data_IF_891510533413
#
_entry.id   IF_891510533413
#
_cell.length_a   1.000
_cell.length_b   1.000
_cell.length_c   1.000
_cell.angle_alpha   90.00
_cell.angle_beta   90.00
_cell.angle_gamma   90.00
#
_symmetry.space_group_name_H-M   'P 1'
#
loop_
_entity.id
_entity.type
_entity.pdbx_description
1 polymer ?
#
# COMPACT_ATOMS: atom_id res chain seq x y z
N UNK A 1 -4.58 74.05 -17.17
CA UNK A 1 -4.05 73.98 -18.51
C UNK A 1 -4.32 72.21 -18.73
N UNK A 2 -5.21 71.96 -19.48
CA UNK A 2 -5.06 71.60 -20.88
C UNK A 2 -4.33 70.26 -21.11
N UNK A 3 -4.10 68.84 -21.13
CA UNK A 3 -5.74 68.38 -21.61
C UNK A 3 -5.96 68.36 -22.82
N UNK A 4 -5.20 67.35 -24.07
CA UNK A 4 -5.26 66.58 -25.55
C UNK A 4 -4.88 65.50 -25.59
N UNK A 5 -5.74 64.32 -26.42
CA UNK A 5 -6.74 64.40 -27.14
C UNK A 5 -6.54 63.10 -27.60
N UNK A 6 -7.86 62.21 -27.69
CA UNK A 6 -8.06 61.01 -29.00
C UNK A 6 -8.19 61.74 -29.77
N UNK A 7 -8.35 60.60 -31.68
CA UNK A 7 -9.55 60.17 -31.94
C UNK A 7 -9.87 58.70 -32.08
N UNK A 8 -11.11 58.12 -32.50
CA UNK A 8 -11.18 56.85 -33.41
C UNK A 8 -11.29 57.00 -34.64
N UNK A 9 -11.46 55.89 -35.11
CA UNK A 9 -12.01 55.29 -36.40
C UNK A 9 -11.66 53.60 -37.50
N UNK A 10 -12.10 52.80 -37.76
CA UNK A 10 -13.42 52.81 -37.94
C UNK A 10 -13.65 51.59 -38.91
N UNK A 11 -15.32 51.21 -38.97
CA UNK A 11 -16.28 50.01 -39.61
C UNK A 11 -16.36 49.17 -38.97
N UNK A 12 -17.77 48.39 -38.56
CA UNK A 12 -18.72 48.30 -39.73
C UNK A 12 -18.89 47.17 -41.41
N UNK A 13 -19.30 46.36 -41.80
CA UNK A 13 -21.13 46.22 -41.35
C UNK A 13 -21.29 44.40 -41.04
N UNK A 14 -22.29 44.18 -40.92
CA UNK A 14 -23.75 44.01 -40.46
C UNK A 14 -24.66 43.16 -41.45
N UNK A 15 -25.19 41.97 -41.15
CA UNK A 15 -26.65 41.10 -41.12
C UNK A 15 -26.45 39.79 -40.22
N UNK A 16 -27.56 39.88 -39.36
CA UNK A 16 -28.81 39.54 -39.48
C UNK A 16 -29.02 37.97 -40.17
N UNK A 17 -30.10 37.27 -40.03
CA UNK A 17 -31.39 36.55 -39.10
C UNK A 17 -31.70 35.64 -38.73
N UNK A 18 -32.75 34.81 -38.10
CA UNK A 18 -33.11 35.54 -36.52
C UNK A 18 -34.16 34.00 -36.36
N UNK A 19 -34.63 34.02 -35.51
CA UNK A 19 -36.01 33.13 -34.72
C UNK A 19 -36.30 31.85 -34.74
N UNK A 20 -36.99 31.20 -33.75
CA UNK A 20 -37.78 31.81 -32.93
C UNK A 20 -38.01 30.06 -32.06
N UNK A 21 -37.81 30.19 -30.68
CA UNK A 21 -38.94 29.94 -29.69
C UNK A 21 -39.57 29.08 -29.62
N UNK A 22 -39.66 28.98 -28.18
CA UNK A 22 -40.37 27.71 -27.48
C UNK A 22 -40.15 27.06 -26.07
N UNK A 23 -41.15 27.50 -24.65
CA UNK A 23 -40.52 27.21 -23.62
C UNK A 23 -41.79 27.16 -22.79
N UNK A 24 -42.21 26.95 -21.67
CA UNK A 24 -42.93 26.27 -20.58
C UNK A 24 -42.71 26.27 -18.84
N UNK A 25 -43.14 27.00 -18.23
CA UNK A 25 -42.97 27.16 -16.38
C UNK A 25 -43.62 25.51 -15.32
N UNK A 26 -43.41 25.99 -14.23
CA UNK A 26 -43.33 25.11 -13.37
C UNK A 26 -44.71 25.51 -12.88
N UNK A 27 -45.02 24.39 -11.96
CA UNK A 27 -46.53 24.59 -10.69
C UNK A 27 -45.72 23.28 -9.62
N UNK A 28 -46.67 23.47 -8.67
CA UNK A 28 -45.85 23.29 -6.93
C UNK A 28 -46.68 22.31 -6.23
N UNK A 29 -46.18 21.44 -5.66
CA UNK A 29 -47.13 20.98 -4.03
C UNK A 29 -48.31 20.04 -4.33
N UNK A 30 -48.32 19.45 -3.82
CA UNK A 30 -49.75 18.07 -2.69
C UNK A 30 -49.11 17.13 -2.00
N UNK A 31 -50.06 16.66 -1.08
CA UNK A 31 -50.05 15.93 -0.10
C UNK A 31 -50.67 14.02 -0.33
N UNK A 32 -50.34 13.33 0.28
CA UNK A 32 -50.90 12.73 1.04
C UNK A 32 -51.21 11.36 0.50
N UNK A 33 -52.09 10.27 1.37
CA UNK A 33 -52.46 8.71 1.72
C UNK A 33 -52.22 7.89 0.99
N UNK A 34 -52.89 7.08 1.38
CA UNK A 34 -51.90 5.09 1.67
C UNK A 34 -52.74 3.91 0.82
N UNK A 35 -51.65 2.83 0.58
CA UNK A 35 -52.31 1.72 -0.11
C UNK A 35 -53.16 1.39 -0.92
N UNK A 36 -52.57 0.26 -1.54
CA UNK A 36 -52.84 -0.85 -1.09
C UNK A 36 -51.83 -2.05 -1.81
N UNK A 37 -51.86 -3.62 -1.35
CA UNK A 37 -51.50 -5.18 -1.74
C UNK A 37 -52.40 -5.14 -2.97
N UNK A 38 -51.82 -5.51 -4.32
CA UNK A 38 -52.61 -7.03 -5.04
C UNK A 38 -51.41 -7.76 -6.02
N UNK A 39 -51.26 -8.83 -5.87
CA UNK A 39 -50.49 -9.70 -6.72
C UNK A 39 -51.29 -10.98 -7.17
N UNK A 40 -51.39 -12.09 -8.35
CA UNK A 40 -50.94 -12.05 -9.67
C UNK A 40 -51.96 -12.41 -10.25
N UNK A 41 -52.04 -12.87 -11.27
CA UNK A 41 -51.21 -14.19 -11.60
C UNK A 41 -50.29 -14.37 -13.00
N UNK A 42 -49.98 -15.65 -13.13
CA UNK A 42 -49.26 -16.04 -14.09
C UNK A 42 -49.89 -17.10 -15.43
N UNK A 43 -50.26 -16.95 -15.86
CA UNK A 43 -49.63 -18.27 -17.05
C UNK A 43 -49.62 -18.36 -18.92
N UNK A 44 -48.64 -19.58 -18.78
CA UNK A 44 -48.33 -20.11 -19.61
C UNK A 44 -47.50 -19.42 -21.12
N UNK A 45 -47.60 -20.27 -22.19
CA UNK A 45 -46.52 -20.10 -23.27
C UNK A 45 -47.17 -20.64 -24.50
N UNK A 46 -47.18 -20.39 -25.48
CA UNK A 46 -47.12 -21.75 -27.10
C UNK A 46 -45.77 -21.02 -27.88
N UNK A 47 -45.42 -21.76 -29.14
CA UNK A 47 -44.72 -21.65 -30.36
C UNK A 47 -45.07 -20.88 -31.83
N UNK A 48 -44.01 -20.23 -32.58
CA UNK A 48 -44.16 -21.10 -33.47
C UNK A 48 -43.04 -20.22 -34.33
N UNK A 49 -42.08 -20.83 -35.06
CA UNK A 49 -41.54 -20.48 -36.91
C UNK A 49 -40.85 -19.47 -36.97
N UNK A 50 -40.44 -19.81 -38.05
CA UNK A 50 -39.63 -18.14 -38.93
C UNK A 50 -38.24 -18.55 -39.52
N UNK A 51 -37.91 -20.15 -39.78
CA UNK A 51 -36.77 -20.57 -40.68
C UNK A 51 -35.57 -19.56 -41.29
N UNK A 52 -34.44 -20.63 -42.05
CA UNK A 52 -33.08 -19.45 -42.47
C UNK A 52 -32.91 -20.58 -43.62
N UNK A 53 -32.08 -19.98 -44.53
CA UNK A 53 -30.83 -20.86 -44.98
C UNK A 53 -29.19 -20.14 -44.32
N UNK A 54 -28.73 -21.14 -44.05
CA UNK A 54 -28.02 -22.73 -45.42
C UNK A 54 -27.04 -21.75 -46.52
N UNK A 55 -25.65 -22.08 -46.64
CA UNK A 55 -24.70 -23.32 -45.88
C UNK A 55 -23.55 -23.11 -45.79
N UNK A 56 -22.35 -23.98 -45.48
CA UNK A 56 -22.07 -25.64 -45.57
C UNK A 56 -21.27 -25.98 -44.42
N UNK A 57 -20.94 -27.62 -44.55
CA UNK A 57 -20.47 -28.15 -43.81
C UNK A 57 -18.59 -28.35 -43.97
N UNK A 58 -17.99 -28.95 -43.03
CA UNK A 58 -17.06 -30.23 -43.19
C UNK A 58 -16.49 -29.94 -41.52
N UNK A 59 -16.46 -30.49 -40.46
CA UNK A 59 -16.80 -32.57 -40.53
C UNK A 59 -15.57 -32.95 -39.50
N UNK A 60 -15.57 -33.25 -38.61
CA UNK A 60 -14.87 -34.46 -37.88
C UNK A 60 -15.26 -34.73 -36.65
N UNK A 61 -16.01 -36.34 -36.42
CA UNK A 61 -16.02 -36.84 -34.98
C UNK A 61 -14.70 -38.54 -35.29
N UNK A 62 -15.36 -38.56 -33.90
CA UNK A 62 -15.94 -39.20 -32.73
C UNK A 62 -15.79 -39.34 -31.15
N UNK A 63 -16.41 -39.22 -29.99
CA UNK A 63 -17.10 -40.38 -29.31
C UNK A 63 -16.04 -41.53 -28.73
N UNK A 64 -16.19 -41.15 -27.36
CA UNK A 64 -16.53 -41.68 -26.26
C UNK A 64 -16.33 -43.60 -26.13
N UNK A 65 -16.53 -44.14 -25.35
CA UNK A 65 -17.33 -44.29 -23.66
C UNK A 65 -16.80 -44.46 -22.69
N UNK A 66 -18.22 -44.90 -21.33
CA UNK A 66 -17.59 -45.04 -20.20
C UNK A 66 -18.06 -46.23 -19.60
N UNK A 67 -17.31 -47.13 -18.56
CA UNK A 67 -17.91 -48.38 -18.35
C UNK A 67 -17.79 -48.11 -16.27
N UNK A 68 -18.82 -48.87 -15.48
CA UNK A 68 -18.37 -48.73 -14.11
C UNK A 68 -19.53 -49.77 -13.83
N UNK A 69 -18.80 -50.76 -13.15
CA UNK A 69 -19.24 -52.29 -12.17
C UNK A 69 -18.52 -52.87 -11.30
N UNK A 70 -19.02 -53.66 -10.34
CA UNK A 70 -18.87 -53.02 -8.39
C UNK A 70 -18.44 -54.90 -8.27
N UNK A 71 -18.03 -54.81 -7.08
CA UNK A 71 -18.00 -56.02 -5.52
C UNK A 71 -17.36 -57.28 -5.73
N UNK A 72 -16.69 -57.25 -4.53
CA UNK A 72 -15.52 -58.76 -4.48
C UNK A 72 -14.81 -58.25 -2.89
N UNK A 73 -15.40 -58.94 -1.90
CA UNK A 73 -15.16 -58.83 -0.71
C UNK A 73 -15.14 -60.49 -0.46
N UNK A 74 -13.84 -60.94 0.36
CA UNK A 74 -13.75 -61.89 1.83
C UNK A 74 -12.21 -61.25 2.39
N UNK A 75 -12.25 -61.95 3.41
CA UNK A 75 -11.17 -62.26 4.50
C UNK A 75 -9.49 -63.24 3.85
N UNK A 76 -8.64 -63.41 4.87
CA UNK A 76 -8.11 -63.30 6.11
C UNK A 76 -6.86 -63.96 6.63
N UNK A 77 -6.22 -62.76 7.25
CA UNK A 77 -5.23 -63.31 8.47
C UNK A 77 -3.97 -63.77 7.96
N UNK A 78 -2.95 -63.41 8.71
CA UNK A 78 -2.66 -62.92 10.31
C UNK A 78 -1.04 -62.98 10.91
N UNK A 79 -0.83 -62.81 12.10
CA UNK A 79 0.90 -62.54 12.23
C UNK A 79 1.52 -61.97 12.03
N UNK A 80 2.32 -60.84 13.23
CA UNK A 80 2.51 -60.64 14.17
C UNK A 80 4.05 -60.67 14.63
N UNK A 81 4.94 -59.56 14.80
CA UNK A 81 5.72 -59.84 16.35
C UNK A 81 5.49 -58.24 16.82
N UNK A 82 6.59 -58.07 17.85
CA UNK A 82 7.14 -57.29 18.50
C UNK A 82 7.47 -55.40 18.26
N UNK A 83 7.11 -54.68 19.75
CA UNK A 83 8.14 -53.58 19.75
C UNK A 83 9.35 -53.20 20.39
N UNK A 84 10.17 -52.58 20.25
CA UNK A 84 10.24 -51.57 21.19
C UNK A 84 10.66 -50.71 20.61
N UNK A 85 10.13 -48.95 21.85
CA UNK A 85 10.94 -47.86 20.91
C UNK A 85 11.92 -47.07 21.34
N UNK A 86 13.02 -46.16 21.07
CA UNK A 86 13.19 -45.27 21.95
C UNK A 86 13.29 -43.98 20.36
N UNK A 87 12.59 -42.94 20.43
CA UNK A 87 12.28 -41.58 21.70
C UNK A 87 13.99 -40.75 21.75
N UNK A 88 13.49 -39.25 20.95
CA UNK A 88 14.17 -38.47 20.68
C UNK A 88 12.68 -36.73 20.73
N UNK A 89 12.86 -36.34 21.41
CA UNK A 89 12.37 -35.17 21.41
C UNK A 89 12.83 -33.95 22.03
N UNK A 90 12.49 -33.02 21.21
CA UNK A 90 12.98 -31.69 21.29
C UNK A 90 12.81 -30.56 20.26
N UNK A 91 11.90 -29.65 20.87
CA UNK A 91 11.40 -28.72 22.12
C UNK A 91 10.99 -27.54 21.55
N UNK A 92 10.20 -26.94 22.20
CA UNK A 92 9.59 -25.75 21.55
C UNK A 92 9.31 -24.90 22.74
N UNK A 93 8.91 -23.45 22.65
CA UNK A 93 9.45 -22.30 23.74
C UNK A 93 8.86 -22.56 25.07
N UNK A 94 9.16 -21.35 25.91
CA UNK A 94 8.12 -20.71 26.24
C UNK A 94 7.86 -19.20 26.39
N UNK A 95 6.69 -18.38 26.84
CA UNK A 95 7.12 -16.82 27.46
C UNK A 95 6.66 -16.75 28.32
N UNK A 96 6.61 -15.79 29.42
CA UNK A 96 5.89 -15.89 30.81
C UNK A 96 6.87 -16.46 31.78
N UNK A 97 6.78 -15.93 32.97
CA UNK A 97 5.42 -15.14 33.74
C UNK A 97 6.60 -14.41 34.85
N UNK A 98 5.76 -13.74 35.44
CA UNK A 98 6.22 -12.83 36.64
C UNK A 98 6.41 -13.08 38.08
N UNK A 99 7.57 -12.15 38.77
CA UNK A 99 7.43 -11.93 40.05
C UNK A 99 8.06 -10.98 40.97
N UNK A 100 7.64 -9.80 41.89
CA UNK A 100 7.90 -9.57 42.78
C UNK A 100 7.73 -9.75 44.04
N UNK A 101 7.67 -9.52 45.22
CA UNK A 101 8.20 -8.01 45.57
C UNK A 101 9.39 -8.40 47.30
N UNK A 102 10.45 -7.42 47.24
CA UNK A 102 10.37 -7.02 48.71
C UNK A 102 11.49 -7.89 49.13
N UNK A 103 13.02 -7.68 49.81
CA UNK A 103 13.58 -7.66 51.01
C UNK A 103 14.95 -6.78 51.22
N UNK A 104 15.15 -5.87 51.85
CA UNK A 104 16.75 -5.37 52.20
C UNK A 104 17.08 -6.19 53.41
N UNK A 105 17.96 -5.96 54.39
CA UNK A 105 19.18 -5.35 53.75
C UNK A 105 20.54 -5.48 53.97
N UNK A 106 21.81 -5.24 54.14
CA UNK A 106 22.69 -4.93 54.57
C UNK A 106 24.36 -4.49 54.05
N UNK A 107 25.04 -4.36 54.70
CA UNK A 107 26.91 -4.46 54.59
C UNK A 107 27.45 -3.40 53.29
N UNK A 108 27.52 -2.13 53.24
CA UNK A 108 28.83 -1.86 53.95
C UNK A 108 30.94 -2.06 53.12
N UNK A 109 31.26 -1.40 52.75
CA UNK A 109 32.49 -0.67 52.93
C UNK A 109 33.06 0.14 52.38
N UNK A 110 33.76 1.19 52.61
CA UNK A 110 34.34 2.45 52.52
C UNK A 110 35.55 2.31 51.58
N UNK A 111 34.99 3.31 50.19
CA UNK A 111 36.57 4.46 49.77
C UNK A 111 36.19 5.53 48.97
N UNK A 112 35.77 6.25 49.64
CA UNK A 112 37.41 7.61 49.23
C UNK A 112 37.69 8.08 48.23
N UNK A 113 37.63 9.24 47.54
CA UNK A 113 38.63 9.23 46.27
C UNK A 113 38.03 10.63 45.86
N UNK A 114 38.75 12.08 46.09
CA UNK A 114 37.92 13.22 45.65
C UNK A 114 39.07 14.47 45.25
N UNK A 115 39.09 14.83 43.88
CA UNK A 115 39.79 15.94 43.48
C UNK A 115 40.86 15.68 42.87
N UNK A 116 40.94 16.39 41.63
CA UNK A 116 41.20 17.85 41.18
C UNK A 116 42.13 17.68 39.53
N UNK A 117 42.21 19.00 38.81
CA UNK A 117 40.99 19.74 38.35
C UNK A 117 41.56 20.39 37.00
N UNK A 118 41.00 21.80 36.62
CA UNK A 118 40.97 22.01 35.30
C UNK A 118 40.91 21.10 33.88
N UNK A 119 40.60 21.97 33.16
CA UNK A 119 40.42 23.32 32.89
C UNK A 119 41.08 23.56 31.63
N UNK A 120 40.60 24.44 30.32
CA UNK A 120 41.16 25.51 29.28
C UNK A 120 40.26 25.80 28.30
N UNK A 121 39.77 27.11 28.52
CA UNK A 121 38.74 27.87 27.00
C UNK A 121 40.45 28.29 26.34
N UNK A 122 39.37 27.88 24.91
CA UNK A 122 40.20 29.44 23.85
C UNK A 122 39.44 29.67 22.94
N UNK A 123 39.46 30.79 22.84
CA UNK A 123 38.96 31.65 22.10
C UNK A 123 39.49 33.12 20.98
N UNK A 124 39.24 32.82 19.80
CA UNK A 124 40.75 33.89 18.84
C UNK A 124 39.86 34.41 17.64
N UNK A 125 39.36 35.65 17.80
CA UNK A 125 38.59 36.31 16.83
C UNK A 125 39.67 37.40 16.34
N UNK A 126 39.38 37.77 15.14
CA UNK A 126 39.79 39.11 14.72
C UNK A 126 39.82 38.92 12.88
N UNK A 127 38.75 39.81 12.26
CA UNK A 127 39.02 40.83 11.40
C UNK A 127 40.35 40.47 10.25
N UNK A 128 40.05 40.72 8.78
CA UNK A 128 38.86 41.50 7.98
C UNK A 128 39.46 41.66 6.73
N UNK A 129 39.03 42.72 5.50
CA UNK A 129 37.98 43.90 5.45
C UNK A 129 38.00 44.36 4.23
N UNK A 130 36.29 44.96 4.16
CA UNK A 130 36.24 45.45 2.90
C UNK A 130 35.80 45.75 1.59
N UNK A 131 34.74 45.76 0.95
CA UNK A 131 35.37 45.70 -0.85
C UNK A 131 33.73 45.83 -1.33
N UNK A 132 32.98 46.91 -2.11
CA UNK A 132 32.11 47.09 -2.03
C UNK A 132 31.31 46.69 -4.18
N UNK A 133 30.90 45.75 -4.29
CA UNK A 133 29.83 45.86 -5.59
C UNK A 133 28.65 45.39 -5.59
N UNK A 134 27.31 46.06 -5.74
CA UNK A 134 26.31 45.81 -5.75
C UNK A 134 26.07 45.45 -7.42
N UNK A 135 25.84 43.98 -7.49
CA UNK A 135 25.13 43.54 -8.80
C UNK A 135 23.76 43.17 -8.41
N UNK A 136 22.75 43.66 -9.08
CA UNK A 136 21.40 43.06 -9.35
C UNK A 136 21.67 41.65 -9.91
N UNK A 137 20.67 40.40 -9.30
CA UNK A 137 20.95 39.38 -9.68
C UNK A 137 20.10 39.36 -10.89
N UNK A 138 20.95 39.16 -12.21
CA UNK A 138 20.03 39.35 -13.59
C UNK A 138 18.91 37.65 -13.31
N UNK A 139 18.06 37.44 -14.04
CA UNK A 139 17.18 37.16 -13.89
C UNK A 139 17.64 35.45 -13.99
N UNK A 140 18.00 34.61 -13.32
CA UNK A 140 18.66 33.33 -13.82
C UNK A 140 17.51 32.48 -14.01
N UNK A 141 17.27 31.86 -15.47
CA UNK A 141 16.58 31.06 -16.04
C UNK A 141 16.10 29.91 -14.73
N UNK A 142 14.53 29.87 -14.65
CA UNK A 142 14.54 28.58 -13.83
C UNK A 142 15.14 27.52 -13.79
N UNK A 143 16.10 27.11 -13.19
CA UNK A 143 16.38 25.66 -12.90
C UNK A 143 15.39 24.73 -13.45
N UNK A 144 15.72 23.50 -14.11
CA UNK A 144 14.39 22.82 -14.67
C UNK A 144 13.84 22.17 -13.09
N UNK A 145 12.67 22.52 -12.79
CA UNK A 145 12.18 21.59 -12.21
C UNK A 145 12.29 19.75 -12.07
N UNK A 146 12.45 19.52 -10.29
CA UNK A 146 13.06 18.43 -9.91
C UNK A 146 12.03 17.43 -10.19
N UNK A 147 11.05 17.62 -10.85
CA UNK A 147 10.27 16.39 -12.04
C UNK A 147 11.44 15.66 -12.61
N UNK A 148 10.86 14.30 -12.39
CA UNK A 148 11.64 13.06 -13.30
C UNK A 148 10.71 12.90 -14.33
N UNK A 149 11.28 11.40 -15.14
CA UNK A 149 10.63 11.34 -16.30
C UNK A 149 8.68 11.20 -15.80
N UNK A 150 8.15 11.31 -16.68
CA UNK A 150 6.51 11.91 -16.24
C UNK A 150 6.17 10.28 -16.08
N UNK A 151 4.98 10.40 -15.72
CA UNK A 151 3.60 9.01 -16.02
C UNK A 151 3.90 7.77 -17.29
N UNK A 152 3.60 8.92 -18.44
CA UNK A 152 3.79 8.25 -19.78
C UNK A 152 5.10 7.70 -19.96
N UNK A 153 6.15 8.81 -19.52
CA UNK A 153 7.31 7.92 -19.88
C UNK A 153 7.45 6.86 -18.87
N UNK A 154 7.48 6.64 -17.30
CA UNK A 154 7.62 5.96 -16.67
C UNK A 154 7.07 4.52 -17.21
N UNK A 155 5.97 4.65 -17.82
CA UNK A 155 4.78 3.75 -18.66
C UNK A 155 5.56 3.05 -19.69
N UNK A 156 5.98 3.49 -20.77
CA UNK A 156 6.87 3.11 -21.51
C UNK A 156 8.32 2.76 -21.91
N UNK A 157 9.24 2.28 -20.55
CA UNK A 157 9.95 1.66 -20.12
C UNK A 157 10.27 0.54 -19.92
N UNK A 158 11.21 -0.04 -20.98
CA UNK A 158 11.47 -1.71 -20.47
C UNK A 158 11.57 -2.00 -19.25
N UNK A 159 11.34 -2.95 -18.66
CA UNK A 159 12.13 -3.93 -16.72
C UNK A 159 13.24 -3.71 -17.03
N UNK A 160 13.94 -4.14 -18.19
CA UNK A 160 15.33 -4.54 -18.10
C UNK A 160 16.40 -3.09 -17.86
N UNK A 161 15.24 -2.09 -18.22
CA UNK A 161 15.92 -0.47 -17.56
C UNK A 161 16.36 -0.68 -16.12
N UNK A 162 15.80 -0.91 -15.00
CA UNK A 162 16.27 -1.47 -13.29
C UNK A 162 16.37 -2.34 -13.05
N UNK A 163 17.42 -2.57 -12.45
CA UNK A 163 17.66 -3.88 -11.50
C UNK A 163 17.72 -3.89 -9.74
N UNK A 164 16.59 -4.38 -9.32
CA UNK A 164 16.62 -4.99 -8.25
C UNK A 164 17.74 -6.14 -7.24
N UNK A 165 18.67 -5.74 -6.52
CA UNK A 165 19.96 -6.29 -6.14
C UNK A 165 19.23 -6.85 -4.87
N UNK A 166 20.23 -8.05 -4.26
CA UNK A 166 19.60 -8.73 -3.44
C UNK A 166 18.62 -8.73 -2.91
N UNK A 167 17.80 -8.77 -1.73
CA UNK A 167 16.61 -8.65 -0.59
C UNK A 167 16.67 -7.68 -0.35
N UNK A 168 15.23 -7.14 0.07
CA UNK A 168 14.56 -5.82 0.66
C UNK A 168 14.95 -5.42 2.00
N UNK A 169 15.70 -6.36 3.03
CA UNK A 169 16.73 -5.56 4.00
C UNK A 169 18.42 -5.94 3.55
N UNK A 170 18.59 -5.62 2.74
CA UNK A 170 20.16 -5.69 2.75
C UNK A 170 20.66 -5.33 1.03
N UNK A 171 20.00 -5.13 0.32
CA UNK A 171 20.10 -5.12 -1.02
C UNK A 171 20.48 -3.16 -1.12
N UNK A 172 20.42 -3.46 -2.82
CA UNK A 172 20.28 -1.92 -3.80
C UNK A 172 19.44 -2.10 -4.36
N UNK A 173 19.44 -0.97 -5.58
CA UNK A 173 19.09 -0.90 -6.87
C UNK A 173 19.69 -0.25 -8.19
N UNK A 174 19.84 -0.92 -9.52
CA UNK A 174 20.97 -0.05 -10.10
C UNK A 174 19.57 0.41 -11.26
N UNK A 175 19.74 1.65 -12.31
CA UNK A 175 18.91 2.09 -12.73
C UNK A 175 17.39 2.10 -12.41
N UNK A 176 17.72 2.91 -11.42
CA UNK A 176 16.42 3.31 -10.52
C UNK A 176 15.77 4.48 -11.16
N UNK A 177 14.35 4.81 -10.77
CA UNK A 177 13.32 5.98 -11.76
C UNK A 177 12.94 6.36 -10.35
N UNK A 178 12.85 7.59 -10.46
CA UNK A 178 11.96 8.46 -9.29
C UNK A 178 10.40 8.23 -9.55
N UNK A 179 9.79 7.89 -8.77
CA UNK A 179 7.87 8.29 -8.98
C UNK A 179 8.27 9.86 -8.94
N UNK A 180 6.90 10.24 -10.03
CA UNK A 180 6.87 11.51 -10.29
C UNK A 180 5.55 12.21 -8.91
N UNK A 181 6.17 13.40 -8.71
CA UNK A 181 5.25 14.27 -7.57
C UNK A 181 4.17 14.14 -7.89
N UNK A 182 3.20 14.44 -8.68
CA UNK A 182 2.08 13.65 -8.97
C UNK A 182 1.84 13.08 -10.74
N UNK A 183 1.11 12.25 -10.79
CA UNK A 183 -0.06 11.85 -11.55
C UNK A 183 -1.14 11.29 -11.78
N UNK A 184 -1.72 10.60 -12.71
CA UNK A 184 -3.20 10.45 -12.98
C UNK A 184 -3.70 9.75 -11.49
N UNK A 185 -4.76 10.14 -10.20
CA UNK A 185 -5.36 9.44 -9.21
C UNK A 185 -3.73 9.36 -8.29
N UNK A 186 -2.98 9.84 -8.07
CA UNK A 186 -1.58 9.74 -6.86
C UNK A 186 -1.02 11.22 -6.93
N UNK A 187 -0.27 11.78 -5.74
CA UNK A 187 0.84 12.21 -5.42
C UNK A 187 1.62 11.27 -4.48
N UNK A 188 2.96 11.84 -4.88
CA UNK A 188 4.05 11.68 -3.52
C UNK A 188 3.69 12.07 -2.47
N UNK A 189 4.38 11.82 -0.92
CA UNK A 189 3.57 12.47 0.32
C UNK A 189 4.54 13.86 0.53
N UNK A 190 4.15 15.20 0.40
CA UNK A 190 5.04 16.19 0.61
C UNK A 190 5.31 16.37 2.35
N UNK A 191 5.03 15.72 2.57
CA UNK A 191 5.54 14.85 4.22
C UNK A 191 7.05 14.06 4.44
N UNK A 192 7.19 13.59 3.51
CA UNK A 192 8.49 12.69 3.12
C UNK A 192 9.50 13.19 2.07
N UNK A 193 11.04 12.58 2.48
CA UNK A 193 11.99 12.84 1.60
C UNK A 193 12.13 12.74 -0.05
N UNK A 194 11.76 13.56 -1.29
CA UNK A 194 11.88 13.59 -2.28
C UNK A 194 13.14 12.35 -3.02
N UNK A 195 14.06 12.31 -1.79
CA UNK A 195 15.20 11.36 -2.22
C UNK A 195 14.86 9.92 -2.33
N UNK A 196 13.67 9.64 -1.16
CA UNK A 196 13.31 8.42 -0.80
C UNK A 196 12.07 7.68 -2.63
N UNK A 197 11.88 8.40 -3.67
CA UNK A 197 11.09 8.01 -3.94
C UNK A 197 11.46 7.02 -5.40
N UNK A 198 12.52 6.76 -5.25
CA UNK A 198 12.86 5.55 -6.88
C UNK A 198 12.46 4.49 -6.49
N UNK A 199 12.35 3.42 -7.16
CA UNK A 199 11.88 2.13 -6.76
C UNK A 199 12.38 1.46 -8.58
N UNK A 200 11.83 0.14 -8.89
CA UNK A 200 12.12 -0.65 -9.95
C UNK A 200 11.20 0.16 -11.25
N UNK A 201 11.35 -0.35 -12.37
CA UNK A 201 10.12 -0.11 -13.12
C UNK A 201 9.07 -0.70 -13.02
N UNK A 202 8.68 -1.98 -12.71
CA UNK A 202 7.50 -2.75 -12.67
C UNK A 202 6.65 -2.25 -11.32
N UNK A 203 7.48 -1.68 -10.81
CA UNK A 203 7.08 -1.74 -9.29
C UNK A 203 6.22 -0.23 -9.46
N UNK A 204 6.89 0.88 -10.31
CA UNK A 204 6.18 2.33 -10.50
C UNK A 204 5.44 1.77 -11.71
N UNK A 205 5.46 1.34 -12.67
CA UNK A 205 4.17 0.75 -13.71
C UNK A 205 3.15 0.46 -12.83
N UNK A 206 3.15 -0.45 -11.86
CA UNK A 206 2.04 -1.41 -11.72
C UNK A 206 1.24 0.12 -10.36
N UNK A 207 1.73 0.65 -9.32
CA UNK A 207 1.55 1.84 -8.83
C UNK A 207 0.75 2.72 -9.98
N UNK A 208 1.16 3.36 -10.75
CA UNK A 208 0.54 4.41 -11.93
C UNK A 208 0.03 4.08 -12.37
N UNK A 209 -0.62 2.53 -12.93
CA UNK A 209 -1.84 2.18 -13.49
C UNK A 209 -2.74 1.79 -12.78
N UNK A 210 -2.47 1.24 -11.41
CA UNK A 210 -3.83 0.89 -10.25
C UNK A 210 -3.85 2.28 -9.73
N UNK A 211 -3.40 3.64 -9.27
CA UNK A 211 -3.67 4.77 -8.90
C UNK A 211 -4.30 5.01 -10.38
N UNK A 212 -4.08 5.27 -11.30
CA UNK A 212 -5.25 5.76 -12.74
C UNK A 212 -6.25 4.93 -13.13
N UNK A 213 -6.30 3.80 -12.33
CA UNK A 213 -7.77 2.93 -12.70
C UNK A 213 -8.33 3.11 -11.46
N UNK A 214 -8.11 3.32 -10.40
CA UNK A 214 -9.07 3.87 -9.46
C UNK A 214 -9.78 5.15 -9.20
N UNK A 215 -8.84 6.35 -10.05
CA UNK A 215 -9.15 7.97 -10.38
C UNK A 215 -10.30 7.82 -11.80
N UNK A 216 -10.24 6.63 -12.39
CA UNK A 216 -10.92 6.54 -13.68
C UNK A 216 -12.18 5.71 -13.15
N UNK A 217 -12.33 5.60 -11.98
CA UNK A 217 -13.67 4.11 -11.35
C UNK A 217 -14.69 5.13 -10.27
N UNK A 218 -13.45 5.44 -10.07
CA UNK A 218 -13.95 6.55 -8.58
C UNK A 218 -13.20 7.94 -8.25
N UNK A 219 -13.77 8.78 -9.24
CA UNK A 219 -12.97 9.77 -8.84
C UNK A 219 -13.07 10.88 -7.74
N UNK A 220 -12.20 11.26 -7.75
CA UNK A 220 -12.23 12.48 -6.21
C UNK A 220 -11.49 12.07 -4.63
N UNK A 221 -10.69 11.04 -5.06
CA UNK A 221 -9.86 10.92 -4.18
C UNK A 221 -8.35 10.38 -4.76
N UNK A 222 -7.49 11.04 -4.21
CA UNK A 222 -5.91 10.75 -4.58
C UNK A 222 -5.21 9.95 -3.74
N UNK A 223 -4.70 8.94 -4.41
CA UNK A 223 -3.67 7.76 -4.01
C UNK A 223 -2.09 8.91 -3.32
N UNK A 224 -2.08 8.71 -2.07
CA UNK A 224 -0.87 9.58 -1.34
C UNK A 224 0.05 8.33 -1.07
N UNK A 225 1.68 8.02 -1.87
CA UNK A 225 2.47 6.71 -2.12
C UNK A 225 3.35 7.74 -1.03
N UNK A 226 4.28 7.04 0.36
CA UNK A 226 5.06 7.55 1.22
C UNK A 226 6.54 7.42 0.54
N UNK A 227 7.14 6.67 1.42
CA UNK A 227 8.57 5.96 0.96
C UNK A 227 8.11 4.87 0.10
N UNK A 228 9.75 4.82 -1.33
CA UNK A 228 10.00 3.69 -1.87
C UNK A 228 11.30 3.43 -1.68
N UNK A 229 12.41 3.57 -2.15
CA UNK A 229 13.98 3.00 -2.04
C UNK A 229 14.35 4.64 -2.35
N UNK A 230 15.76 5.18 -1.97
CA UNK A 230 17.05 6.14 -2.45
C UNK A 230 17.05 5.66 -3.75
N UNK A 231 18.19 6.55 -4.89
CA UNK A 231 18.11 6.25 -6.05
C UNK A 231 19.04 4.90 -6.74
N UNK A 232 20.44 4.61 -5.62
CA UNK A 232 21.34 3.61 -5.20
C UNK A 232 20.44 2.41 -4.36
N UNK A 233 19.33 2.55 -4.06
CA UNK A 233 18.83 1.87 -2.75
C UNK A 233 19.63 2.03 -1.28
N UNK A 234 20.12 1.07 -0.78
CA UNK A 234 20.33 0.79 0.83
C UNK A 234 19.19 1.58 1.31
N UNK A 235 19.97 1.53 2.80
CA UNK A 235 19.48 1.87 4.32
C UNK A 235 18.43 3.37 4.72
N UNK A 236 17.00 3.56 4.81
CA UNK A 236 16.42 4.38 4.69
C UNK A 236 16.20 4.88 6.73
N UNK A 237 16.31 5.44 7.50
CA UNK A 237 16.14 5.68 8.81
C UNK A 237 14.71 5.06 8.82
N UNK A 238 14.42 4.53 9.94
CA UNK A 238 13.38 4.30 10.40
C UNK A 238 12.79 2.48 9.70
N UNK A 239 13.12 2.43 8.69
CA UNK A 239 13.18 1.34 7.40
C UNK A 239 13.12 -0.06 7.82
N UNK A 240 12.84 -1.03 8.10
CA UNK A 240 13.54 -2.54 7.92
C UNK A 240 13.35 -3.08 6.67
N UNK A 241 13.36 -2.43 5.46
CA UNK A 241 13.83 -2.90 4.01
C UNK A 241 13.38 -1.81 3.36
N UNK A 242 12.97 -1.04 1.92
CA UNK A 242 13.05 -0.70 0.87
C UNK A 242 14.85 0.05 0.43
N UNK A 243 15.07 -1.20 0.62
CA UNK A 243 16.41 -0.89 0.14
C UNK A 243 16.90 -1.58 -1.53
N UNK A 244 15.87 -2.15 -1.87
CA UNK A 244 16.34 -2.52 -3.13
C UNK A 244 15.12 -2.34 -4.38
N UNK A 245 14.49 -0.94 -4.07
CA UNK A 245 13.26 -0.50 -4.78
C UNK A 245 12.14 -1.39 -5.35
N UNK A 246 11.69 -2.05 -4.69
CA UNK A 246 10.55 -3.20 -4.57
C UNK A 246 10.38 -3.53 -3.62
N UNK A 247 9.70 -2.54 -2.21
CA UNK A 247 8.45 -2.15 -1.39
C UNK A 247 8.09 -1.03 -1.62
N UNK A 248 6.94 -0.39 -1.08
CA UNK A 248 6.51 0.95 -1.01
C UNK A 248 5.54 0.72 0.22
N UNK A 249 5.57 2.31 0.53
CA UNK A 249 5.06 2.28 1.52
C UNK A 249 3.13 3.47 1.29
N UNK A 250 2.13 2.94 1.04
CA UNK A 250 0.96 3.68 0.69
C UNK A 250 -0.31 4.42 1.50
N UNK A 251 -0.15 5.48 2.04
CA UNK A 251 -1.60 5.80 2.67
C UNK A 251 -3.05 5.37 2.28
N UNK A 252 -3.84 4.75 2.96
CA UNK A 252 -5.13 4.25 2.41
C UNK A 252 -6.03 5.72 2.12
N UNK A 253 -6.65 5.61 0.96
CA UNK A 253 -8.13 6.46 0.53
C UNK A 253 -8.67 6.36 2.25
N UNK A 254 -8.97 7.64 2.13
CA UNK A 254 -10.28 8.25 3.26
C UNK A 254 -11.10 9.05 3.23
N UNK A 255 -12.49 8.93 3.67
CA UNK A 255 -13.61 9.88 3.95
C UNK A 255 -13.37 10.84 5.04
N UNK A 256 -13.86 11.76 4.84
CA UNK A 256 -14.68 12.20 6.13
C UNK A 256 -15.77 11.26 6.54
N UNK A 257 -15.09 11.43 8.08
CA UNK A 257 -16.27 10.17 8.64
C UNK A 257 -18.17 10.87 8.78
N UNK A 258 -17.88 11.91 8.81
CA UNK A 258 -19.27 12.31 9.29
C UNK A 258 -20.16 12.74 7.86
N UNK A 259 -19.50 13.40 6.74
CA UNK A 259 -20.00 13.79 5.60
C UNK A 259 -19.95 12.54 4.92
N UNK A 260 -18.77 11.81 4.62
CA UNK A 260 -18.52 10.72 3.96
C UNK A 260 -17.71 11.54 2.20
N UNK A 261 -17.56 12.38 2.38
CA UNK A 261 -16.98 13.26 1.21
C UNK A 261 -15.67 12.70 1.13
N UNK A 262 -14.83 12.92 0.12
CA UNK A 262 -13.48 11.96 -0.12
C UNK A 262 -12.70 12.97 0.54
N UNK A 263 -11.52 12.36 1.79
CA UNK A 263 -10.57 13.18 2.41
C UNK A 263 -8.95 12.71 1.68
N UNK A 264 -8.39 13.91 1.79
CA UNK A 264 -6.63 13.48 1.51
C UNK A 264 -6.38 12.35 2.23
N UNK A 265 -5.89 11.69 1.68
CA UNK A 265 -4.82 10.73 2.41
C UNK A 265 -3.86 11.01 3.38
N UNK A 266 -3.61 10.55 4.67
CA UNK A 266 -2.46 10.98 5.74
C UNK A 266 -2.48 9.75 6.67
N UNK A 267 -1.79 9.67 7.07
CA UNK A 267 -1.46 8.43 8.24
C UNK A 267 -2.21 8.02 9.68
N UNK A 268 -3.22 8.27 9.67
CA UNK A 268 -4.03 8.28 10.41
C UNK A 268 -4.22 7.19 11.00
N UNK A 269 -3.76 6.42 12.17
CA UNK A 269 -4.01 4.81 12.60
C UNK A 269 -5.32 4.61 12.55
N UNK A 270 -6.14 3.46 11.98
CA UNK A 270 -7.44 3.10 11.95
C UNK A 270 -7.77 2.28 13.00
N UNK A 271 -8.38 2.20 13.62
CA UNK A 271 -9.33 1.24 14.65
C UNK A 271 -10.23 0.48 13.87
N UNK A 272 -10.75 -0.55 14.65
CA UNK A 272 -11.44 -1.48 13.91
C UNK A 272 -12.70 -1.32 13.45
N UNK A 273 -13.23 -0.29 13.85
CA UNK A 273 -14.24 -0.07 12.74
C UNK A 273 -14.27 1.00 11.62
N UNK A 274 -12.48 1.03 11.10
CA UNK A 274 -12.13 1.69 9.96
C UNK A 274 -12.06 2.82 10.08
N UNK A 275 -12.19 3.82 11.63
CA UNK A 275 -12.22 5.07 12.11
C UNK A 275 -10.92 5.44 12.65
N UNK A 276 -10.51 6.79 12.49
CA UNK A 276 -9.32 7.36 13.08
C UNK A 276 -9.48 8.74 13.14
N UNK A 277 -8.40 9.54 13.23
CA UNK A 277 -8.61 11.33 13.26
C UNK A 277 -6.93 11.67 12.60
N UNK A 278 -7.49 12.77 12.31
CA UNK A 278 -6.15 13.59 11.23
C UNK A 278 -6.27 14.64 12.48
N UNK A 279 -5.06 13.98 13.62
CA UNK A 279 -4.80 15.13 14.18
C UNK A 279 -4.08 16.43 13.95
N UNK A 280 -3.70 16.91 12.78
CA UNK A 280 -2.93 17.72 12.34
C UNK A 280 -1.90 18.79 12.72
N UNK A 281 -2.22 19.56 13.50
CA UNK A 281 -1.59 20.17 14.75
C UNK A 281 -1.92 19.21 16.02
N UNK A 282 -1.11 18.41 16.60
CA UNK A 282 -1.46 17.56 18.02
C UNK A 282 -1.13 18.90 19.15
N UNK A 283 -0.99 20.26 19.10
CA UNK A 283 -1.59 21.26 19.78
C UNK A 283 -2.29 22.01 20.10
N UNK A 284 -3.49 21.19 18.70
CA UNK A 284 -4.87 22.17 18.92
C UNK A 284 -6.19 21.43 18.45
N UNK A 285 -7.00 20.63 19.54
CA UNK A 285 -7.61 20.13 19.39
C UNK A 285 -9.04 20.18 18.81
N UNK A 286 -8.80 21.76 18.41
CA UNK A 286 -10.23 22.24 17.46
C UNK A 286 -10.34 21.88 16.36
N UNK A 287 -8.72 21.60 15.82
CA UNK A 287 -8.53 20.80 14.37
C UNK A 287 -8.31 19.45 13.91
N UNK A 288 -8.39 19.17 14.84
CA UNK A 288 -8.83 17.44 14.55
C UNK A 288 -10.08 17.17 13.71
N UNK A 289 -9.86 16.08 12.87
CA UNK A 289 -10.82 16.35 11.80
C UNK A 289 -10.93 14.64 11.85
N UNK A 290 -12.42 14.26 12.32
CA UNK A 290 -13.13 12.61 12.26
C UNK A 290 -12.82 12.02 10.58
N UNK A 291 -11.88 10.76 10.90
CA UNK A 291 -12.02 10.20 9.44
C UNK A 291 -12.05 8.72 9.27
N UNK A 292 -12.74 7.71 8.26
CA UNK A 292 -12.64 6.83 7.78
C UNK A 292 -12.06 6.27 6.94
N UNK A 293 -11.68 5.07 6.82
CA UNK A 293 -11.19 4.45 5.42
C UNK A 293 -12.27 4.54 4.29
N UNK A 294 -11.88 4.61 3.36
CA UNK A 294 -12.53 4.11 1.97
C UNK A 294 -12.82 2.71 1.11
N UNK A 295 -13.18 2.20 1.59
CA UNK A 295 -12.93 0.95 1.35
C UNK A 295 -13.27 0.73 0.07
N UNK A 296 -14.13 1.20 -0.83
CA UNK A 296 -14.24 1.16 -1.90
C UNK A 296 -12.80 1.59 -2.98
N UNK A 297 -12.46 2.71 -2.93
CA UNK A 297 -11.23 3.21 -3.40
C UNK A 297 -10.31 2.36 -3.02
N UNK A 298 -10.40 1.49 -0.99
CA UNK A 298 -8.86 1.67 -1.20
C UNK A 298 -8.82 -0.30 -1.72
N UNK A 299 -9.69 -0.86 -1.84
CA UNK A 299 -10.24 -2.09 -2.22
C UNK A 299 -9.85 -2.02 -3.92
N UNK A 300 -10.46 -1.20 -4.81
CA UNK A 300 -10.47 -1.10 -6.05
C UNK A 300 -8.81 -0.82 -6.63
N UNK A 301 -8.08 -0.13 -5.45
CA UNK A 301 -6.39 -0.20 -5.55
C UNK A 301 -5.51 -1.19 -5.76
N UNK A 302 -6.36 -2.02 -4.67
CA UNK A 302 -5.34 -3.44 -3.93
C UNK A 302 -5.77 -4.26 -5.38
N UNK A 303 -7.46 -4.29 -5.90
CA UNK A 303 -7.57 -5.29 -6.52
C UNK A 303 -7.45 -5.00 -8.06
N UNK A 304 -7.06 -3.60 -8.45
CA UNK A 304 -5.87 -3.27 -9.67
C UNK A 304 -4.75 -4.12 -9.73
N UNK A 305 -3.94 -3.53 -8.41
CA UNK A 305 -2.25 -4.12 -8.18
C UNK A 305 -2.06 -5.35 -8.69
N UNK A 306 -3.92 -6.37 -7.91
CA UNK A 306 -3.65 -8.17 -8.52
C UNK A 306 -4.03 -8.13 -9.24
N UNK A 307 -4.77 -7.55 -10.50
CA UNK A 307 -5.58 -7.78 -11.67
C UNK A 307 -4.75 -7.57 -13.06
N UNK A 308 -3.77 -6.65 -12.67
CA UNK A 308 -2.89 -6.34 -13.63
C UNK A 308 -1.41 -6.63 -13.67
N UNK A 309 -0.94 -8.23 -12.80
CA UNK A 309 0.02 -8.94 -12.37
C UNK A 309 0.62 -9.31 -13.89
N UNK A 310 1.48 -9.15 -14.46
CA UNK A 310 2.53 -9.59 -15.88
C UNK A 310 2.49 -10.96 -15.30
N UNK A 311 2.36 -11.96 -16.44
CA UNK A 311 2.78 -13.09 -16.05
C UNK A 311 4.51 -13.11 -16.27
N UNK A 312 5.40 -12.21 -16.66
CA UNK A 312 6.63 -11.72 -17.21
C UNK A 312 7.58 -11.07 -16.01
N UNK A 313 6.64 -10.12 -15.59
CA UNK A 313 7.05 -8.90 -14.78
C UNK A 313 7.44 -9.61 -13.28
N UNK A 314 7.27 -8.04 -12.68
CA UNK A 314 7.49 -8.57 -11.21
C UNK A 314 5.65 -8.53 -10.11
N UNK A 315 5.31 -9.88 -10.12
CA UNK A 315 4.03 -9.56 -9.38
C UNK A 315 4.13 -9.34 -7.62
N UNK A 316 3.17 -9.34 -6.89
CA UNK A 316 2.99 -8.93 -5.67
C UNK A 316 3.59 -9.83 -5.01
N UNK A 317 4.42 -9.89 -3.70
CA UNK A 317 4.81 -10.62 -2.65
C UNK A 317 4.25 -10.75 -1.58
N UNK A 318 4.06 -9.71 -1.26
CA UNK A 318 3.02 -9.38 0.28
C UNK A 318 2.67 -8.03 0.06
N UNK A 319 1.59 -7.99 0.99
CA UNK A 319 0.90 -6.66 1.63
C UNK A 319 0.80 -6.84 2.97
N UNK A 320 1.30 -5.88 4.04
CA UNK A 320 1.60 -5.97 5.21
C UNK A 320 0.28 -4.33 5.66
N UNK A 321 -0.63 -5.30 6.76
CA UNK A 321 -1.36 -4.17 6.73
C UNK A 321 -2.24 -5.11 8.07
N UNK A 322 -2.71 -4.25 9.51
CA UNK A 322 -3.24 -4.88 10.22
C UNK A 322 -4.71 -6.24 9.91
N UNK A 323 -4.93 -6.24 10.62
CA UNK A 323 -5.73 -7.64 10.33
C UNK A 323 -7.40 -7.46 10.46
N UNK A 324 -7.15 -5.95 11.20
CA UNK A 324 -8.97 -5.93 11.28
C UNK A 324 -9.40 -4.77 10.13
N UNK A 325 -8.55 -4.12 9.48
CA UNK A 325 -8.47 -3.33 8.43
C UNK A 325 -8.16 -4.23 7.04
N UNK A 326 -7.61 -5.95 6.97
CA UNK A 326 -7.88 -6.51 6.26
C UNK A 326 -9.19 -6.79 5.49
N UNK A 327 -9.72 -7.23 7.02
CA UNK A 327 -10.71 -7.90 7.35
C UNK A 327 -11.88 -7.03 6.89
N UNK A 328 -12.06 -5.84 7.19
CA UNK A 328 -12.87 -4.88 6.30
C UNK A 328 -12.77 -4.82 4.86
N UNK A 329 -11.86 -4.97 4.37
CA UNK A 329 -11.58 -4.94 2.93
C UNK A 329 -11.47 -6.78 2.00
N UNK A 330 -11.88 -7.78 3.09
CA UNK A 330 -12.57 -9.04 2.31
C UNK A 330 -13.64 -8.58 2.75
N UNK A 331 -14.70 -8.13 2.56
CA UNK A 331 -15.43 -8.06 3.46
C UNK A 331 -16.08 -6.98 2.05
N UNK A 332 -15.67 -6.17 2.26
CA UNK A 332 -15.73 -4.89 0.53
C UNK A 332 -15.25 -5.73 -0.72
N UNK A 333 -14.46 -6.86 -0.58
CA UNK A 333 -14.21 -7.47 -2.07
C UNK A 333 -15.10 -8.35 -2.42
N UNK A 334 -15.82 -8.70 -1.33
CA UNK A 334 -17.45 -9.62 -1.52
C UNK A 334 -18.28 -8.73 -1.86
N UNK A 335 -18.66 -7.72 -1.35
CA UNK A 335 -19.60 -6.44 -1.23
C UNK A 335 -19.23 -5.97 -3.18
N UNK A 336 -18.32 -5.64 -3.26
CA UNK A 336 -17.92 -4.85 -4.48
C UNK A 336 -17.85 -6.62 -5.89
N UNK A 337 -18.43 -7.40 -5.50
CA UNK A 337 -18.57 -8.41 -6.24
C UNK A 337 -17.34 -8.81 -7.15
N UNK A 338 -15.85 -8.39 -6.18
CA UNK A 338 -14.52 -9.43 -6.96
C UNK A 338 -14.26 -10.57 -7.18
N UNK A 339 -13.33 -10.67 -7.91
CA UNK A 339 -13.48 -12.42 -8.64
C UNK A 339 -12.85 -13.25 -7.77
N UNK A 340 -13.17 -14.25 -7.77
CA UNK A 340 -12.70 -15.23 -5.80
C UNK A 340 -11.29 -15.57 -6.53
N UNK A 341 -10.82 -15.29 -7.72
CA UNK A 341 -9.31 -15.60 -7.24
C UNK A 341 -8.49 -14.51 -7.11
N UNK A 342 -8.87 -12.83 -7.31
CA UNK A 342 -8.56 -11.75 -6.08
C UNK A 342 -8.61 -11.13 -5.57
N UNK A 343 -10.01 -12.13 -5.02
CA UNK A 343 -10.34 -12.41 -3.22
C UNK A 343 -9.02 -13.15 -2.60
N UNK A 344 -9.37 -14.39 -3.14
CA UNK A 344 -8.13 -15.61 -2.62
C UNK A 344 -6.72 -14.70 -2.72
N UNK A 345 -6.07 -14.19 -3.88
CA UNK A 345 -5.07 -13.43 -3.97
C UNK A 345 -4.62 -12.80 -2.81
N UNK A 346 -5.81 -11.82 -2.63
CA UNK A 346 -5.45 -10.74 -1.30
C UNK A 346 -5.24 -11.43 -0.12
N UNK A 347 -6.33 -12.54 0.23
CA UNK A 347 -5.55 -13.14 1.27
C UNK A 347 -4.52 -14.28 1.69
N UNK A 348 -3.79 -14.72 0.68
CA UNK A 348 -3.09 -15.21 0.72
C UNK A 348 -1.64 -14.07 0.66
N UNK A 349 -1.79 -12.77 0.00
CA UNK A 349 -0.90 -11.82 0.15
C UNK A 349 -0.50 -10.87 1.82
N UNK A 350 -1.94 -11.11 2.40
CA UNK A 350 -1.88 -9.84 3.76
C UNK A 350 -1.56 -10.87 4.67
N UNK A 351 -1.09 -9.96 5.55
CA UNK A 351 -0.23 -10.30 6.74
C UNK A 351 -0.33 -9.14 7.56
N UNK A 352 -0.74 -9.19 9.09
CA UNK A 352 0.11 -8.62 9.79
C UNK A 352 1.08 -8.47 10.71
N UNK A 353 2.14 -7.37 10.71
CA UNK A 353 3.95 -8.06 11.53
C UNK A 353 3.88 -7.28 13.23
N UNK A 354 4.88 -7.46 13.26
CA UNK A 354 4.68 -6.97 14.50
C UNK A 354 4.58 -5.10 14.83
N UNK A 355 4.92 -4.37 14.01
CA UNK A 355 3.98 -3.02 13.66
C UNK A 355 2.90 -3.19 13.12
N UNK A 356 1.63 -2.71 13.58
CA UNK A 356 0.14 -3.10 12.96
C UNK A 356 0.22 -2.72 10.83
N UNK A 357 0.46 -1.51 10.88
CA UNK A 357 0.22 -0.89 9.80
C UNK A 357 -1.49 -0.98 9.56
N UNK A 358 -1.55 -0.03 10.71
CA UNK A 358 -3.08 0.21 10.62
C UNK A 358 -3.55 1.90 10.51
N UNK A 359 -2.45 2.16 9.89
CA UNK A 359 -2.20 3.55 9.15
C UNK A 359 -1.56 3.58 7.79
N UNK A 360 -1.18 2.76 7.09
CA UNK A 360 -0.97 1.98 5.43
C UNK A 360 -0.82 1.75 5.40
N UNK A 361 -0.61 0.86 3.90
CA UNK A 361 -0.19 -0.31 3.35
C UNK A 361 1.38 -0.58 3.31
N UNK A 362 1.79 -1.49 3.86
CA UNK A 362 3.26 -1.63 3.04
C UNK A 362 3.06 -2.88 2.06
N UNK A 363 3.69 -2.21 0.60
CA UNK A 363 3.26 -3.48 -0.26
C UNK A 363 4.84 -3.65 -0.69
N UNK A 364 4.90 -5.12 -1.17
CA UNK A 364 6.19 -5.88 -1.70
C UNK A 364 5.72 -6.57 -2.66
N UNK A 365 6.93 -6.59 -3.43
CA UNK A 365 6.64 -6.95 -4.92
C UNK A 365 8.13 -8.09 -5.27
N UNK A 366 7.97 -9.32 -5.84
CA UNK A 366 8.84 -10.39 -6.23
C UNK A 366 9.61 -9.70 -6.89
N UNK A 367 10.87 -10.28 -7.24
CA UNK A 367 11.66 -9.90 -8.12
C UNK A 367 11.46 -10.37 -9.21
N UNK A 368 11.46 -9.18 -10.62
CA UNK A 368 11.07 -9.61 -11.71
C UNK A 368 11.86 -10.54 -12.50
N UNK A 369 11.73 -11.16 -13.91
CA UNK A 369 12.94 -12.27 -14.53
C UNK A 369 14.15 -11.47 -14.73
N UNK A 370 14.29 -10.21 -14.96
CA UNK A 370 15.23 -9.64 -15.25
C UNK A 370 16.36 -9.45 -13.82
N UNK A 371 15.61 -9.13 -12.81
CA UNK A 371 15.93 -8.43 -11.57
C UNK A 371 16.91 -10.32 -11.20
N UNK A 372 16.25 -11.17 -11.26
CA UNK A 372 16.59 -12.50 -11.13
C UNK A 372 17.86 -13.16 -11.88
N UNK A 373 18.10 -12.41 -12.90
CA UNK A 373 19.28 -12.57 -13.55
C UNK A 373 20.28 -11.76 -12.76
N UNK A 374 19.62 -10.71 -12.38
CA UNK A 374 20.97 -9.49 -11.54
C UNK A 374 21.38 -9.87 -10.63
N UNK A 375 20.69 -10.89 -9.72
CA UNK A 375 21.55 -11.68 -7.87
C UNK A 375 20.03 -10.82 -7.20
N UNK A 376 19.18 -10.89 -7.73
CA UNK A 376 17.54 -10.07 -7.26
C UNK A 376 17.43 -11.95 -6.23
N UNK A 377 16.94 -11.38 -4.88
CA UNK A 377 16.20 -12.17 -3.96
C UNK A 377 14.94 -11.95 -3.18
N UNK A 378 14.29 -12.88 -2.71
CA UNK A 378 13.08 -12.69 -2.37
C UNK A 378 13.10 -13.51 -1.13
N UNK A 379 11.89 -12.75 -0.23
CA UNK A 379 11.55 -13.40 1.11
C UNK A 379 10.44 -14.27 1.12
N UNK A 380 10.44 -15.16 1.67
CA UNK A 380 9.33 -16.25 1.77
C UNK A 380 7.87 -15.44 2.35
N UNK A 381 6.60 -16.16 2.42
CA UNK A 381 6.75 -17.23 0.99
C UNK A 381 6.85 -17.57 -0.24
N UNK A 382 6.78 -18.41 -0.62
CA UNK A 382 6.78 -18.81 -2.28
C UNK A 382 5.37 -19.23 -2.46
N UNK A 383 4.48 -18.75 -2.90
CA UNK A 383 3.29 -19.19 -3.46
C UNK A 383 3.26 -20.53 -4.08
N UNK A 384 2.05 -21.30 -4.35
CA UNK A 384 1.86 -22.22 -5.66
C UNK A 384 1.42 -21.29 -6.89
N UNK A 385 0.98 -20.53 -7.19
CA UNK A 385 1.21 -19.83 -8.11
C UNK A 385 2.50 -19.34 -9.12
N UNK A 386 2.96 -18.19 -8.27
CA UNK A 386 4.98 -18.03 -8.38
C UNK A 386 5.78 -19.14 -8.50
N UNK A 387 5.58 -20.31 -8.19
CA UNK A 387 5.86 -21.52 -8.32
C UNK A 387 5.89 -21.67 -9.50
N UNK A 388 4.75 -21.52 -9.77
CA UNK A 388 4.28 -22.38 -11.65
C UNK A 388 4.70 -21.78 -12.06
N UNK A 389 4.58 -20.27 -12.43
CA UNK A 389 5.02 -18.68 -13.18
C UNK A 389 6.55 -18.86 -13.82
N UNK A 390 7.08 -19.38 -12.46
CA UNK A 390 8.91 -19.34 -12.17
C UNK A 390 9.16 -20.83 -13.41
N UNK A 391 8.36 -22.06 -12.84
CA UNK A 391 8.84 -22.90 -13.59
C UNK A 391 8.24 -22.93 -14.85
N UNK A 392 7.48 -22.31 -15.70
CA UNK A 392 7.41 -21.58 -16.83
C UNK A 392 8.56 -21.49 -17.68
N UNK A 393 9.58 -20.70 -17.38
CA UNK A 393 10.38 -19.97 -17.61
C UNK A 393 11.92 -20.97 -17.00
N UNK A 394 11.87 -21.76 -16.56
CA UNK A 394 13.17 -22.92 -15.88
C UNK A 394 13.63 -22.01 -14.86
N UNK A 395 12.74 -21.03 -14.20
CA UNK A 395 13.43 -19.94 -13.10
C UNK A 395 13.02 -20.89 -12.07
N UNK A 396 13.91 -20.65 -10.84
CA UNK A 396 13.23 -20.60 -9.52
C UNK A 396 13.67 -20.01 -8.71
N UNK A 397 12.76 -19.38 -7.27
CA UNK A 397 13.16 -18.13 -6.42
C UNK A 397 14.65 -18.09 -5.80
N UNK A 398 15.44 -17.30 -5.45
CA UNK A 398 16.44 -17.20 -5.02
C UNK A 398 16.21 -16.49 -3.55
N UNK A 399 16.07 -17.01 -2.54
CA UNK A 399 15.69 -17.09 -1.15
C UNK A 399 16.61 -16.43 -0.53
N UNK A 400 16.20 -15.29 -0.44
CA UNK A 400 16.96 -14.06 0.51
C UNK A 400 17.89 -14.81 1.74
N UNK A 401 19.10 -13.99 2.12
CA UNK A 401 19.75 -14.25 3.11
C UNK A 401 20.20 -13.38 3.96
N UNK A 402 19.85 -12.45 4.90
CA UNK A 402 20.03 -11.03 5.18
C UNK A 402 21.70 -11.52 5.88
N UNK A 403 22.63 -10.37 5.44
CA UNK A 403 24.08 -10.27 5.74
C UNK A 403 23.73 -9.27 6.90
N UNK A 404 24.90 -10.34 8.15
CA UNK A 404 25.24 -9.94 8.91
C UNK A 404 26.45 -8.15 8.67
N UNK A 405 26.90 -8.39 7.72
CA UNK A 405 28.16 -7.28 7.54
C UNK A 405 26.92 -5.82 7.23
N UNK A 406 25.85 -5.85 6.78
CA UNK A 406 25.12 -4.68 6.38
C UNK A 406 24.31 -4.03 7.94
N UNK A 407 24.42 -2.61 8.01
CA UNK A 407 23.97 -2.43 9.25
C UNK A 407 22.63 -2.26 8.83
N UNK A 408 21.60 -2.53 9.64
CA UNK A 408 20.23 -2.12 9.50
C UNK A 408 19.51 -0.82 9.68
N UNK A 409 18.72 -0.11 9.42
CA UNK A 409 18.59 1.45 9.68
C UNK A 409 18.52 1.50 11.36
N UNK A 410 18.66 2.59 12.15
CA UNK A 410 17.79 2.83 13.43
C UNK A 410 17.02 2.82 13.66
N UNK A 411 16.13 2.15 14.25
CA UNK A 411 14.66 2.35 14.51
C UNK A 411 14.28 2.32 16.00
N UNK A 412 13.36 3.32 16.15
CA UNK A 412 13.00 4.27 17.19
C UNK A 412 11.84 2.50 17.90
N UNK A 413 12.71 1.91 18.88
CA UNK A 413 11.65 1.23 20.31
C UNK A 413 10.44 1.88 20.58
N UNK A 414 9.30 0.93 20.91
CA UNK A 414 8.06 1.82 21.78
C UNK A 414 8.70 2.06 23.20
N UNK A 415 9.50 1.83 23.86
CA UNK A 415 9.63 2.09 25.29
C UNK A 415 10.95 3.43 24.80
N UNK A 416 12.16 3.73 23.89
CA UNK A 416 12.20 4.89 23.35
C UNK A 416 12.17 5.71 23.05
N UNK A 417 10.25 5.62 22.33
CA UNK A 417 9.70 6.45 21.87
C UNK A 417 8.62 7.02 23.17
N UNK A 418 8.42 6.15 24.57
CA UNK A 418 7.25 6.36 25.29
C UNK A 418 8.43 7.58 26.15
N UNK A 419 9.66 7.24 26.14
CA UNK A 419 10.45 7.79 27.28
C UNK A 419 10.70 8.90 26.28
N UNK A 420 11.13 8.98 25.27
CA UNK A 420 11.46 10.30 24.81
C UNK A 420 10.30 11.32 24.91
N UNK A 421 9.14 10.99 24.42
CA UNK A 421 7.58 11.09 25.23
C UNK A 421 7.51 11.75 26.97
N UNK A 422 7.83 11.14 27.21
CA UNK A 422 7.61 11.35 28.70
C UNK A 422 6.41 11.35 29.56
N UNK A 423 6.07 12.55 30.09
CA UNK A 423 4.68 12.71 30.97
C UNK A 423 4.06 13.54 29.76
N UNK A 424 3.29 12.07 29.02
CA UNK A 424 1.86 12.28 28.18
C UNK A 424 0.37 13.03 29.22
N UNK A 425 -0.10 13.35 27.80
CA UNK A 425 -1.98 13.97 28.90
C UNK A 425 -2.64 12.16 28.85
N UNK A 426 -3.25 12.26 29.96
CA UNK A 426 -4.33 11.00 29.82
C UNK A 426 -4.95 10.61 28.58
N UNK A 427 -5.66 11.40 27.96
CA UNK A 427 -6.03 11.26 26.50
C UNK A 427 -5.35 10.60 25.53
N UNK A 428 -3.95 11.04 25.68
CA UNK A 428 -2.96 10.00 24.78
C UNK A 428 -2.44 9.00 25.21
N UNK A 429 -2.66 8.67 26.71
CA UNK A 429 -2.53 7.34 27.10
C UNK A 429 -3.37 6.61 26.67
N UNK A 430 -4.97 6.88 26.73
CA UNK A 430 -6.02 5.82 26.25
C UNK A 430 -5.89 5.90 25.33
N UNK A 431 -5.14 6.34 24.50
CA UNK A 431 -5.44 6.22 22.54
C UNK A 431 -4.30 5.18 22.73
N UNK A 432 -3.21 5.04 22.82
CA UNK A 432 -2.02 4.31 23.28
C UNK A 432 -2.74 2.90 23.40
N UNK A 433 -3.34 3.04 24.62
CA UNK A 433 -3.87 1.73 25.31
C UNK A 433 -5.08 1.08 24.99
N UNK A 434 -5.79 1.94 23.96
CA UNK A 434 -6.93 1.09 22.92
C UNK A 434 -5.89 0.53 21.63
N UNK A 435 -5.12 1.22 21.21
CA UNK A 435 -4.22 0.77 19.88
C UNK A 435 -3.41 -0.92 20.39
N UNK A 436 -3.24 -0.75 21.48
CA UNK A 436 -2.23 -1.90 21.84
C UNK A 436 -3.10 -3.32 21.70
N UNK A 437 -4.51 -2.95 22.32
CA UNK A 437 -5.54 -4.61 21.77
C UNK A 437 -5.20 -5.12 20.51
N UNK A 438 -4.98 -4.34 19.90
CA UNK A 438 -4.58 -4.91 18.07
C UNK A 438 -2.99 -4.42 17.18
N UNK A 439 -2.19 -4.05 18.28
CA UNK A 439 -0.38 -4.18 18.14
C UNK A 439 -0.02 -5.24 17.70
N UNK A 440 -0.47 -6.51 18.60
CA UNK A 440 -0.24 -8.02 18.40
C UNK A 440 -0.67 -8.60 16.80
N UNK A 441 0.18 -8.90 16.17
CA UNK A 441 0.20 -9.63 15.31
C UNK A 441 -0.90 -10.87 15.51
N UNK A 442 -1.95 -11.49 15.00
CA UNK A 442 -2.91 -12.32 15.72
C UNK A 442 -2.89 -13.40 15.25
N UNK A 443 -2.53 -15.07 15.94
CA UNK A 443 -2.27 -16.27 15.79
C UNK A 443 -3.61 -17.26 14.86
N UNK A 444 -3.59 -16.45 13.12
CA UNK A 444 -4.35 -16.81 12.53
C UNK A 444 -4.38 -18.17 12.16
N UNK A 445 -3.46 -18.79 12.00
CA UNK A 445 -3.26 -20.09 11.69
C UNK A 445 -3.05 -20.40 10.08
N UNK A 446 -2.76 -18.87 9.35
CA UNK A 446 -2.89 -19.10 8.06
C UNK A 446 -1.54 -19.49 7.67
N UNK A 447 -1.88 -20.49 6.14
CA UNK A 447 -0.47 -21.15 5.78
C UNK A 447 0.18 -20.25 5.31
N UNK A 448 0.12 -18.68 4.87
CA UNK A 448 1.07 -17.73 4.37
C UNK A 448 1.59 -16.92 5.24
N UNK A 449 0.88 -16.92 6.74
CA UNK A 449 1.24 -15.64 7.83
C UNK A 449 1.85 -16.34 8.99
N UNK A 450 2.83 -16.23 9.51
CA UNK A 450 3.30 -17.13 10.41
C UNK A 450 4.41 -16.15 10.94
#
# INVERSE_FOLDING_TARGET
MHLHRHPRALGALLLTAALACGGAEPGAAGRGEEATRSEPPADEATDAHGAAPETGNAEARASAEAEEDTHGEEERAGDSDTSPATDAREGADPAGEERSPDSDPGATTDATGSADATGTTDSADATGATGSASGEPADAEPSPDPQGPDAATILALPGSHSRSVRGPSDGAIEGSVPLPLRGPGFRFNPRRDPAARYGTVELLQALIRAAATVDRALPGGELTINDLSYEAGGAIPHHGSHRAGRDVDVLFYLLHDETGAPFPSVGAPLDPDGRGTDYRDLADPDDDVPVRIDLPRTWRFVQALIEQEPDDGAPLARIFVAEHLRTLLLEEAERAGAPDEVVQRFAELTCQPSYPHDDHFHFRFFCSREDMASGCEDTRPFYPWRLRALRAHDLRPRLHRPRPDRPRAPVTTSDQARAAAGAMHPSVRAFLDRREAWMDPPRTGRRFCR
#
